data_IF_930877844740
#
_entry.id   IF_930877844740
#
_cell.length_a   1.000
_cell.length_b   1.000
_cell.length_c   1.000
_cell.angle_alpha   90.00
_cell.angle_beta   90.00
_cell.angle_gamma   90.00
#
_symmetry.space_group_name_H-M   'P 1'
#
loop_
_entity.id
_entity.type
_entity.pdbx_description
1 polymer ?
#
# COMPACT_ATOMS: atom_id res chain seq x y z
N UNK A 1 20.31 -2.63 -12.08
CA UNK A 1 19.96 -2.36 -10.51
C UNK A 1 19.86 -0.92 -10.37
N UNK A 2 18.40 -0.27 -10.20
CA UNK A 2 18.32 1.14 -9.77
C UNK A 2 18.91 1.39 -8.71
N UNK A 3 19.72 2.73 -8.80
CA UNK A 3 20.13 3.27 -7.70
C UNK A 3 19.23 3.41 -6.40
N UNK A 4 18.02 3.10 -6.13
CA UNK A 4 16.96 3.57 -5.26
C UNK A 4 17.38 2.46 -4.38
N UNK A 5 18.09 0.92 -4.56
CA UNK A 5 18.05 0.04 -3.33
C UNK A 5 19.50 -0.62 -3.24
N UNK A 6 20.82 0.17 -3.51
CA UNK A 6 22.10 0.27 -3.48
C UNK A 6 22.40 0.94 -1.65
N UNK A 7 22.97 0.36 -1.11
CA UNK A 7 23.37 -0.23 0.51
C UNK A 7 22.21 -0.36 1.04
N UNK A 8 20.82 -0.41 0.79
CA UNK A 8 19.55 -0.80 1.98
C UNK A 8 19.17 -1.89 2.02
N UNK A 9 18.83 -2.48 2.93
CA UNK A 9 18.46 -3.92 3.58
C UNK A 9 16.71 -3.91 3.59
N UNK A 10 15.90 -5.05 3.04
CA UNK A 10 14.47 -5.18 4.04
C UNK A 10 14.32 -5.00 4.78
N UNK A 11 13.21 -3.82 5.14
CA UNK A 11 12.74 -3.13 6.45
C UNK A 11 12.22 -4.47 7.10
N UNK A 12 11.91 -5.41 6.85
CA UNK A 12 11.06 -6.53 7.33
C UNK A 12 12.21 -7.98 7.74
N UNK A 13 12.63 -8.19 6.55
CA UNK A 13 13.27 -9.37 7.11
C UNK A 13 14.81 -8.97 6.83
N UNK A 14 15.52 -8.12 6.64
CA UNK A 14 16.71 -7.43 6.55
C UNK A 14 18.04 -8.16 5.42
N UNK A 15 17.23 -9.14 4.41
CA UNK A 15 17.71 -9.66 2.77
C UNK A 15 17.97 -8.14 2.38
N UNK A 16 18.54 -8.34 1.06
CA UNK A 16 18.67 -7.31 -0.03
C UNK A 16 17.41 -7.23 -0.97
N UNK A 17 17.01 -5.92 -0.90
CA UNK A 17 15.93 -5.60 -1.11
C UNK A 17 16.03 -5.42 -2.90
N UNK A 18 15.16 -6.00 -3.59
CA UNK A 18 14.47 -5.89 -4.74
C UNK A 18 12.87 -4.85 -5.17
N UNK A 19 12.59 -4.14 -4.15
CA UNK A 19 11.52 -3.43 -4.38
C UNK A 19 11.75 -2.71 -3.22
N UNK A 20 10.44 -1.64 -3.78
CA UNK A 20 10.09 -0.25 -2.77
C UNK A 20 8.69 -0.25 -2.76
N UNK A 21 8.21 -1.03 -1.35
CA UNK A 21 7.22 -1.29 -1.15
C UNK A 21 6.61 0.36 -0.17
N UNK A 22 4.76 0.32 -0.32
CA UNK A 22 4.29 1.14 0.24
C UNK A 22 4.28 0.87 1.36
N UNK A 23 4.94 1.99 2.90
CA UNK A 23 3.93 1.66 4.00
C UNK A 23 2.59 1.84 4.53
N UNK A 24 1.81 2.44 3.21
CA UNK A 24 0.20 2.44 3.45
C UNK A 24 0.28 1.75 2.04
N UNK A 25 -0.73 1.04 2.07
CA UNK A 25 -1.20 0.54 0.71
C UNK A 25 -1.98 1.44 -0.28
N UNK A 26 -1.80 2.01 -1.62
CA UNK A 26 -2.40 2.93 -2.27
C UNK A 26 -3.53 3.09 -2.18
N UNK A 27 -4.27 1.55 -1.89
CA UNK A 27 -6.45 1.59 -1.92
C UNK A 27 -6.59 1.71 -1.22
N UNK A 28 -6.17 1.91 0.18
CA UNK A 28 -6.36 2.77 1.43
C UNK A 28 -6.79 4.30 1.38
N UNK A 29 -6.35 4.92 0.02
CA UNK A 29 -6.73 5.89 0.41
C UNK A 29 -7.37 6.60 -1.37
N UNK A 30 -7.79 7.30 -1.38
CA UNK A 30 -8.87 7.86 -2.48
C UNK A 30 -7.44 8.21 -3.36
N UNK A 31 -8.05 8.84 -4.73
CA UNK A 31 -6.74 8.98 -5.81
C UNK A 31 -6.25 10.16 -5.80
N UNK A 32 -6.88 10.79 -5.50
CA UNK A 32 -6.25 12.49 -4.95
C UNK A 32 -5.43 12.60 -3.60
N UNK A 33 -5.37 11.41 -2.84
CA UNK A 33 -4.46 11.44 -1.99
C UNK A 33 -3.56 10.24 -2.37
N UNK A 34 -2.99 9.88 -3.37
CA UNK A 34 -2.01 8.88 -3.52
C UNK A 34 -0.73 9.22 -3.43
N UNK A 35 -0.80 10.55 -3.37
CA UNK A 35 0.83 11.53 -3.84
C UNK A 35 1.72 11.44 -2.64
N UNK A 36 2.61 10.92 -2.91
CA UNK A 36 4.25 10.85 -2.14
C UNK A 36 4.35 10.02 -0.68
N UNK A 37 3.42 8.72 -1.14
CA UNK A 37 2.99 8.34 0.15
C UNK A 37 4.66 6.97 0.12
N UNK A 38 4.79 7.63 1.41
CA UNK A 38 6.23 6.74 2.24
C UNK A 38 6.44 5.39 1.95
N UNK A 39 7.64 5.40 0.85
CA UNK A 39 8.14 3.86 0.56
C UNK A 39 9.39 3.82 1.43
N UNK A 40 9.47 2.13 1.74
CA UNK A 40 10.30 1.44 2.12
C UNK A 40 11.27 0.45 1.52
N UNK A 41 12.25 0.24 1.66
CA UNK A 41 13.35 -0.70 0.59
C UNK A 41 12.68 -2.19 1.39
N UNK A 42 12.22 -3.25 0.21
CA UNK A 42 11.54 -4.50 0.39
C UNK A 42 11.76 -5.48 -0.68
N UNK A 43 12.18 -7.30 -0.01
CA UNK A 43 12.01 -7.79 -0.68
C UNK A 43 10.87 -8.55 -1.66
N UNK A 44 10.47 -9.11 -2.21
CA UNK A 44 9.55 -9.59 -3.40
C UNK A 44 8.69 -10.33 -2.77
N UNK A 45 9.39 -11.07 -1.65
CA UNK A 45 8.12 -12.25 -0.95
C UNK A 45 7.44 -11.43 0.30
N UNK A 46 8.49 -10.60 1.35
CA UNK A 46 7.43 -9.85 2.46
C UNK A 46 6.81 -8.68 1.63
N UNK A 47 7.31 -7.67 0.69
CA UNK A 47 5.93 -7.03 -0.46
C UNK A 47 4.51 -7.50 -0.64
N UNK A 48 5.07 -9.29 -1.24
CA UNK A 48 4.06 -9.86 -1.77
C UNK A 48 2.99 -10.23 -0.32
N UNK A 49 3.74 -10.82 0.62
CA UNK A 49 2.84 -11.24 2.01
C UNK A 49 2.27 -10.18 2.28
N UNK A 50 2.64 -8.71 2.36
CA UNK A 50 2.03 -7.68 2.81
C UNK A 50 0.94 -7.13 2.36
N UNK A 51 1.10 -7.36 0.68
CA UNK A 51 0.31 -6.62 0.24
C UNK A 51 -0.89 -7.69 -0.43
N UNK A 52 -0.71 -8.84 -0.09
CA UNK A 52 -2.10 -9.64 0.54
C UNK A 52 -3.01 -9.76 1.28
N UNK A 53 -2.37 -9.01 2.38
CA UNK A 53 -3.01 -8.62 3.57
C UNK A 53 -3.55 -7.38 3.49
N UNK A 54 -2.97 -6.31 2.70
CA UNK A 54 -3.28 -5.11 2.30
C UNK A 54 -4.86 -5.07 1.79
N UNK A 55 -4.59 -6.11 0.78
CA UNK A 55 -5.85 -6.07 -0.45
C UNK A 55 -7.31 -6.53 0.46
N UNK A 56 -7.41 -7.64 1.71
CA UNK A 56 -8.37 -8.05 2.59
C UNK A 56 -8.31 -6.87 2.96
N UNK A 57 -7.47 -6.14 3.71
CA UNK A 57 -8.08 -4.90 4.80
C UNK A 57 -8.47 -3.87 3.45
N UNK A 58 -8.42 -3.78 2.69
CA UNK A 58 -9.27 -2.64 1.87
C UNK A 58 -10.43 -2.76 1.78
N UNK A 59 -11.14 -4.00 1.91
CA UNK A 59 -12.91 -4.42 2.17
C UNK A 59 -13.30 -4.14 3.19
N UNK A 60 -12.50 -3.66 4.42
CA UNK A 60 -13.05 -3.24 5.95
C UNK A 60 -12.46 -1.58 6.42
N UNK A 61 -11.49 -1.35 5.90
CA UNK A 61 -10.50 -0.38 6.27
C UNK A 61 -11.37 1.38 6.19
N UNK A 62 -12.08 0.93 4.49
CA UNK A 62 -12.94 2.59 4.22
C UNK A 62 -14.00 2.82 4.77
N UNK A 63 -14.28 1.62 5.64
CA UNK A 63 -15.67 2.24 6.46
C UNK A 63 -15.16 2.94 8.00
N UNK A 64 -13.99 2.98 8.31
CA UNK A 64 -13.65 3.53 8.77
C UNK A 64 -12.76 4.78 8.52
N UNK A 65 -12.80 5.51 7.22
CA UNK A 65 -12.62 6.71 7.08
C UNK A 65 -13.09 7.61 7.42
N UNK A 66 -12.71 9.48 7.44
CA UNK A 66 -13.59 10.39 7.74
C UNK A 66 -14.80 10.31 6.60
N UNK A 67 -15.79 10.79 6.87
CA UNK A 67 -17.21 10.43 6.40
C UNK A 67 -17.15 10.63 5.05
N UNK A 68 -16.52 12.03 4.63
CA UNK A 68 -16.33 13.16 3.11
C UNK A 68 -15.43 11.59 2.36
N UNK A 69 -14.49 11.33 3.14
CA UNK A 69 -13.42 10.29 2.08
C UNK A 69 -14.08 8.55 2.18
N UNK A 70 -14.82 8.32 3.13
CA UNK A 70 -15.82 7.01 3.24
C UNK A 70 -16.31 7.31 2.13
N UNK A 71 -17.05 8.17 2.20
CA UNK A 71 -18.81 8.21 0.80
C UNK A 71 -18.01 7.72 0.00
N UNK A 72 -16.91 8.40 -0.50
CA UNK A 72 -16.30 8.53 -1.19
C UNK A 72 -15.68 6.67 -2.29
N UNK A 73 -15.11 6.20 -1.15
CA UNK A 73 -14.82 4.56 -1.33
C UNK A 73 -16.15 3.86 -1.63
N UNK A 74 -17.12 4.28 -0.74
CA UNK A 74 -18.29 3.24 -0.95
C UNK A 74 -19.27 3.41 -2.40
N UNK A 75 -19.10 4.95 -2.77
CA UNK A 75 -19.74 4.83 -4.03
C UNK A 75 -18.59 4.14 -5.10
N UNK A 76 -16.97 3.65 -5.16
CA UNK A 76 -16.43 3.17 -6.07
C UNK A 76 -16.67 2.03 -5.72
N UNK A 77 -17.35 1.54 -4.48
CA UNK A 77 -17.28 0.24 -4.74
C UNK A 77 -18.88 -0.09 -5.18
N UNK A 78 -19.85 0.38 -5.19
CA UNK A 78 -21.04 0.46 -5.53
C UNK A 78 -21.43 0.38 -7.28
N UNK A 79 -20.24 1.07 -7.87
CA UNK A 79 -20.22 1.24 -9.08
C UNK A 79 -19.28 0.26 -10.00
N UNK A 80 -18.49 -0.92 -9.25
CA UNK A 80 -18.42 -1.67 -9.80
C UNK A 80 -19.08 -2.91 -10.25
N UNK A 81 -20.46 -3.11 -10.03
CA UNK A 81 -21.30 -4.24 -10.56
C UNK A 81 -21.80 -3.35 -11.56
#
# INVERSE_FOLDING_TARGET
MSKRHVGKICVYCGTPPATMDHVLAREFLPISRRDNLPKVPACGACNGVKSGHEHYLTAVLPLAGNHRDGLASCRRWLSRD
#
